data_IF_392082878099
#
_entry.id   IF_392082878099
#
_cell.length_a   1.000
_cell.length_b   1.000
_cell.length_c   1.000
_cell.angle_alpha   90.00
_cell.angle_beta   90.00
_cell.angle_gamma   90.00
#
_symmetry.space_group_name_H-M   'P 1'
#
loop_
_entity.id
_entity.type
_entity.pdbx_description
1 polymer ?
#
# COMPACT_ATOMS: atom_id res chain seq x y z
N UNK A 1 -1.00 -29.41 -27.56
CA UNK A 1 -1.68 -29.73 -27.21
C UNK A 1 -3.08 -28.25 -26.93
N UNK A 2 -4.01 -28.88 -27.20
CA UNK A 2 -5.36 -28.08 -27.68
C UNK A 2 -5.34 -26.80 -26.78
N UNK A 3 -5.85 -25.90 -27.44
CA UNK A 3 -5.80 -24.65 -26.62
C UNK A 3 -7.38 -24.42 -25.76
N UNK A 4 -7.73 -25.41 -25.80
CA UNK A 4 -8.87 -25.63 -25.19
C UNK A 4 -8.40 -25.88 -23.42
N UNK A 5 -7.37 -26.90 -23.21
CA UNK A 5 -6.78 -27.05 -21.76
C UNK A 5 -5.53 -26.31 -20.89
N UNK A 6 -5.39 -25.33 -21.92
CA UNK A 6 -4.23 -24.66 -21.24
C UNK A 6 -5.52 -23.67 -20.08
N UNK A 7 -4.75 -23.71 -18.98
CA UNK A 7 -4.64 -22.60 -17.63
C UNK A 7 -4.79 -21.45 -17.77
N UNK A 8 -6.38 -20.73 -17.77
CA UNK A 8 -6.59 -18.94 -17.96
C UNK A 8 -5.89 -18.39 -17.04
N UNK A 9 -5.35 -16.97 -17.51
CA UNK A 9 -4.54 -16.51 -17.20
C UNK A 9 -5.14 -14.75 -17.80
N UNK A 10 -5.57 -14.12 -16.26
CA UNK A 10 -6.10 -12.81 -16.83
C UNK A 10 -4.71 -11.50 -16.76
N UNK A 11 -4.50 -11.05 -17.67
CA UNK A 11 -3.64 -9.94 -17.02
C UNK A 11 -4.28 -8.81 -17.38
N UNK A 12 -4.34 -8.10 -16.20
CA UNK A 12 -4.58 -6.45 -16.04
C UNK A 12 -3.49 -5.90 -15.96
N UNK A 13 -3.93 -4.79 -17.37
CA UNK A 13 -2.53 -3.51 -17.40
C UNK A 13 -3.10 -2.25 -17.41
N UNK A 14 -2.35 -1.40 -16.65
CA UNK A 14 -3.22 0.51 -16.46
C UNK A 14 -2.05 0.88 -17.63
N UNK A 15 -2.86 1.49 -18.34
CA UNK A 15 -2.38 2.38 -19.64
C UNK A 15 -1.42 3.62 -18.84
N UNK A 16 -2.17 4.08 -17.48
CA UNK A 16 -1.34 5.16 -17.02
C UNK A 16 -0.48 5.00 -16.20
N UNK A 17 0.20 3.60 -15.64
CA UNK A 17 1.39 3.83 -14.53
C UNK A 17 1.99 3.68 -14.79
N UNK A 18 3.05 4.60 -14.34
CA UNK A 18 4.58 4.83 -14.63
C UNK A 18 5.25 5.51 -15.89
N UNK A 19 3.97 6.56 -16.02
CA UNK A 19 3.49 7.29 -17.28
C UNK A 19 3.64 6.39 -18.63
N UNK A 20 2.32 5.35 -18.47
CA UNK A 20 2.85 4.41 -19.41
C UNK A 20 3.61 3.15 -19.42
N UNK A 21 4.03 3.01 -18.78
CA UNK A 21 5.61 2.30 -18.96
C UNK A 21 4.73 0.87 -18.63
N UNK A 22 3.95 0.80 -18.12
CA UNK A 22 2.78 -0.64 -17.62
C UNK A 22 2.54 -1.03 -19.02
N UNK A 23 2.12 0.00 -19.91
CA UNK A 23 1.38 -0.10 -21.50
C UNK A 23 2.28 -0.78 -22.17
N UNK A 24 3.54 -0.19 -22.13
CA UNK A 24 4.70 -0.61 -22.83
C UNK A 24 4.94 -1.33 -22.54
N UNK A 25 5.00 -2.54 -21.53
CA UNK A 25 5.94 -3.69 -20.99
C UNK A 25 4.70 -4.50 -21.77
N UNK A 26 3.74 -4.50 -21.41
CA UNK A 26 2.40 -5.58 -21.40
C UNK A 26 2.83 -6.43 -22.84
N UNK A 27 3.18 -6.22 -24.24
CA UNK A 27 3.37 -6.71 -24.84
C UNK A 27 4.36 -8.14 -24.87
N UNK A 28 5.03 -7.75 -24.49
CA UNK A 28 6.63 -8.52 -23.78
C UNK A 28 5.92 -9.76 -22.27
N UNK A 29 5.45 -8.75 -21.50
CA UNK A 29 4.75 -9.87 -20.33
C UNK A 29 3.87 -10.76 -21.31
N UNK A 30 2.88 -10.20 -22.25
CA UNK A 30 1.83 -11.30 -21.95
C UNK A 30 2.46 -12.68 -23.25
N UNK A 31 3.31 -12.23 -24.33
CA UNK A 31 4.35 -12.77 -24.72
C UNK A 31 4.74 -14.28 -24.10
N UNK A 32 5.45 -13.69 -22.94
CA UNK A 32 6.47 -14.57 -21.97
C UNK A 32 5.35 -15.47 -21.18
N UNK A 33 4.58 -15.17 -21.21
CA UNK A 33 3.22 -15.62 -20.29
C UNK A 33 2.96 -16.78 -21.46
N UNK A 34 2.16 -16.33 -22.07
CA UNK A 34 1.91 -17.71 -22.96
C UNK A 34 2.85 -18.41 -24.00
N UNK A 35 4.07 -17.74 -24.01
CA UNK A 35 5.48 -19.15 -24.03
C UNK A 35 5.75 -20.23 -23.03
N UNK A 36 5.18 -19.79 -21.80
CA UNK A 36 5.09 -20.81 -20.66
C UNK A 36 3.71 -21.73 -20.55
N UNK A 37 2.71 -21.49 -21.53
CA UNK A 37 1.89 -22.46 -21.58
C UNK A 37 0.64 -21.87 -20.78
N UNK A 38 0.17 -20.95 -20.58
CA UNK A 38 -0.43 -19.76 -19.73
C UNK A 38 -1.90 -19.37 -21.04
N UNK A 39 -3.10 -19.79 -21.27
CA UNK A 39 -4.11 -18.89 -21.88
C UNK A 39 -4.26 -17.50 -21.46
N UNK A 40 -3.74 -16.41 -22.06
CA UNK A 40 -3.68 -15.18 -21.52
C UNK A 40 -4.61 -14.39 -22.38
N UNK A 41 -5.86 -14.13 -21.39
CA UNK A 41 -6.52 -12.69 -21.49
C UNK A 41 -5.99 -11.57 -21.33
N UNK A 42 -5.96 -10.61 -22.36
CA UNK A 42 -5.31 -9.13 -21.89
C UNK A 42 -6.41 -8.13 -21.90
N UNK A 43 -6.32 -7.85 -20.58
CA UNK A 43 -7.41 -6.25 -20.51
C UNK A 43 -6.53 -5.07 -19.92
N UNK A 44 -6.19 -4.26 -20.71
CA UNK A 44 -6.22 -2.78 -20.85
C UNK A 44 -7.14 -1.42 -19.86
N UNK A 45 -7.29 -0.69 -19.17
CA UNK A 45 -7.84 -0.56 -18.15
C UNK A 45 -7.71 1.53 -18.44
N UNK A 46 -7.58 2.62 -18.87
CA UNK A 46 -7.88 3.91 -19.05
C UNK A 46 -8.62 4.53 -17.91
N UNK A 47 -8.27 5.80 -18.03
CA UNK A 47 -9.23 6.22 -16.16
C UNK A 47 -10.24 6.36 -16.48
N UNK A 48 -10.93 5.87 -17.72
CA UNK A 48 -12.31 6.02 -17.40
C UNK A 48 -13.01 4.52 -16.73
N UNK A 49 -12.14 3.65 -17.00
CA UNK A 49 -12.10 2.31 -16.21
C UNK A 49 -12.35 2.02 -14.57
N UNK A 50 -13.02 1.47 -13.80
CA UNK A 50 -12.80 0.95 -12.63
C UNK A 50 -12.03 -0.01 -12.84
N UNK A 51 -10.99 0.08 -12.20
CA UNK A 51 -10.34 -1.46 -12.21
C UNK A 51 -10.85 -2.66 -11.16
N UNK A 52 -11.59 -2.34 -9.91
CA UNK A 52 -12.12 -3.20 -9.01
C UNK A 52 -13.19 -3.63 -9.68
N UNK A 53 -14.26 -2.82 -9.82
CA UNK A 53 -15.29 -3.44 -10.72
C UNK A 53 -14.97 -4.63 -12.05
N UNK A 54 -14.25 -4.08 -12.82
CA UNK A 54 -13.60 -5.04 -13.68
C UNK A 54 -12.86 -5.88 -12.77
N UNK A 55 -12.40 -6.19 -11.94
CA UNK A 55 -11.61 -7.21 -11.12
C UNK A 55 -12.92 -7.82 -10.77
N UNK A 56 -13.71 -7.44 -9.94
CA UNK A 56 -14.73 -8.52 -9.61
C UNK A 56 -15.49 -8.68 -10.60
N UNK A 57 -15.88 -8.56 -11.55
CA UNK A 57 -16.49 -9.13 -12.81
C UNK A 57 -15.61 -10.27 -13.58
N UNK A 58 -13.95 -10.49 -13.11
CA UNK A 58 -13.60 -11.43 -13.49
C UNK A 58 -13.73 -12.91 -12.97
N UNK A 59 -13.81 -13.50 -13.49
CA UNK A 59 -13.93 -15.18 -13.10
C UNK A 59 -12.37 -16.06 -13.22
N UNK A 60 -11.57 -15.69 -13.42
CA UNK A 60 -10.28 -16.51 -13.18
C UNK A 60 -9.74 -16.08 -12.03
N UNK A 61 -8.81 -17.26 -11.95
CA UNK A 61 -8.32 -17.95 -10.50
C UNK A 61 -7.05 -17.64 -10.60
N UNK A 62 -6.60 -17.65 -11.90
CA UNK A 62 -5.19 -16.09 -11.68
C UNK A 62 -5.40 -15.14 -12.70
N UNK A 63 -4.86 -13.84 -12.03
CA UNK A 63 -4.79 -12.50 -12.79
C UNK A 63 -3.43 -11.94 -12.25
N UNK A 64 -2.53 -12.01 -13.15
CA UNK A 64 -1.68 -10.91 -13.00
C UNK A 64 -1.88 -9.33 -13.17
N UNK A 65 -1.20 -8.48 -12.83
CA UNK A 65 -1.20 -7.38 -12.70
C UNK A 65 -0.54 -6.36 -12.99
N UNK A 66 -0.49 -5.85 -14.14
CA UNK A 66 0.80 -4.80 -14.48
C UNK A 66 0.32 -3.56 -14.26
N UNK A 67 1.12 -3.14 -12.89
CA UNK A 67 0.37 -1.58 -12.52
C UNK A 67 1.40 -0.90 -11.83
N UNK A 68 0.79 -0.16 -11.20
CA UNK A 68 1.48 0.79 -9.75
C UNK A 68 0.44 -0.09 -8.57
N UNK A 69 1.29 0.38 -7.16
CA UNK A 69 0.89 -0.06 -6.16
C UNK A 69 -0.52 0.08 -6.23
N UNK A 70 -1.52 1.11 -6.10
CA UNK A 70 -2.61 1.37 -6.17
C UNK A 70 -3.85 0.55 -6.90
N UNK A 71 -3.14 0.31 -8.09
CA UNK A 71 -3.66 -0.21 -9.51
C UNK A 71 -3.94 -1.60 -9.08
N UNK A 72 -2.81 -2.57 -8.44
CA UNK A 72 -2.44 -3.61 -8.10
C UNK A 72 -3.62 -3.79 -6.70
N UNK A 73 -3.34 -3.24 -5.80
CA UNK A 73 -4.06 -3.05 -4.13
C UNK A 73 -5.63 -3.53 -4.94
N UNK A 74 -6.44 -2.77 -6.01
CA UNK A 74 -7.80 -2.07 -6.23
C UNK A 74 -8.00 -3.76 -6.98
N UNK A 75 -7.45 -4.30 -7.48
CA UNK A 75 -7.65 -5.48 -7.98
C UNK A 75 -7.01 -6.54 -7.06
N UNK A 76 -6.59 -6.71 -6.32
CA UNK A 76 -5.52 -7.68 -5.39
C UNK A 76 -7.01 -8.04 -5.03
N UNK A 77 -7.64 -7.08 -4.24
CA UNK A 77 -8.61 -7.34 -2.90
C UNK A 77 -9.86 -7.69 -3.55
N UNK A 78 -10.35 -7.28 -4.89
CA UNK A 78 -11.40 -7.78 -5.62
C UNK A 78 -11.02 -9.34 -6.34
N UNK A 79 -9.58 -9.64 -5.98
CA UNK A 79 -9.80 -10.85 -6.77
C UNK A 79 -9.52 -11.97 -5.31
N UNK A 80 -9.00 -11.94 -4.12
CA UNK A 80 -8.74 -11.83 -3.14
C UNK A 80 -10.64 -12.36 -2.29
N UNK A 81 -11.37 -12.25 -2.77
CA UNK A 81 -12.61 -12.50 -2.13
C UNK A 81 -13.55 -12.98 -2.68
N UNK A 82 -12.76 -13.47 -4.25
CA UNK A 82 -13.68 -15.60 -4.07
C UNK A 82 -11.96 -16.27 -4.37
N UNK A 83 -10.92 -15.70 -3.50
CA UNK A 83 -9.81 -17.37 -3.86
C UNK A 83 -8.84 -17.00 -4.81
N UNK A 84 -8.68 -15.63 -5.67
CA UNK A 84 -8.26 -16.27 -6.87
C UNK A 84 -6.70 -15.88 -6.19
N UNK A 85 -5.56 -16.06 -7.25
CA UNK A 85 -4.24 -15.93 -6.79
C UNK A 85 -3.66 -14.37 -7.76
N UNK A 86 -3.36 -13.56 -7.14
CA UNK A 86 -2.66 -12.28 -7.90
C UNK A 86 -1.14 -12.80 -8.25
N UNK A 87 -0.62 -12.43 -9.53
CA UNK A 87 0.49 -11.70 -9.90
C UNK A 87 0.83 -10.88 -9.76
N UNK A 88 1.34 -10.16 -8.77
CA UNK A 88 1.71 -8.47 -9.01
C UNK A 88 2.78 -8.69 -10.01
N UNK A 89 2.59 -7.56 -10.86
CA UNK A 89 4.05 -6.78 -12.06
C UNK A 89 4.56 -5.75 -11.82
N UNK A 90 5.38 -5.13 -11.20
CA UNK A 90 5.93 -3.56 -11.30
C UNK A 90 6.04 -2.98 -12.65
N UNK A 91 4.70 -1.70 -12.59
CA UNK A 91 4.67 -0.89 -13.32
C UNK A 91 4.66 0.02 -13.56
N UNK A 92 4.27 0.39 -12.07
CA UNK A 92 4.08 2.03 -11.20
C UNK A 92 5.68 2.42 -11.15
N UNK A 93 5.37 3.92 -10.58
CA UNK A 93 6.53 4.61 -10.61
C UNK A 93 7.80 3.69 -9.32
N UNK A 94 6.65 3.67 -7.92
CA UNK A 94 6.70 3.61 -5.99
C UNK A 94 7.52 1.54 -6.72
N UNK A 95 6.26 1.03 -6.94
CA UNK A 95 6.17 -0.49 -6.63
C UNK A 95 6.96 -1.14 -5.59
N UNK A 96 6.17 -0.63 -4.56
CA UNK A 96 7.11 -0.58 -2.88
C UNK A 96 6.39 -2.09 -2.67
N UNK A 97 4.83 -2.17 -2.93
CA UNK A 97 4.26 -3.34 -2.60
C UNK A 97 5.13 -4.23 -3.54
N UNK A 98 5.54 -4.21 -4.44
CA UNK A 98 6.56 -5.61 -5.03
C UNK A 98 7.82 -5.89 -4.47
N UNK A 99 8.21 -4.18 -4.16
CA UNK A 99 9.30 -4.49 -3.00
C UNK A 99 9.28 -5.64 -1.89
N UNK A 100 8.16 -5.15 -1.20
CA UNK A 100 8.09 -6.05 0.04
C UNK A 100 7.95 -7.51 -0.25
N UNK A 101 7.46 -7.88 -0.90
CA UNK A 101 7.10 -9.14 -1.42
C UNK A 101 8.42 -9.44 -2.02
N UNK A 102 9.41 -9.17 -2.37
CA UNK A 102 10.39 -9.75 -2.70
C UNK A 102 10.84 -9.42 -4.35
N UNK A 103 9.28 -9.32 -4.59
CA UNK A 103 9.56 -9.57 -6.43
C UNK A 103 10.51 -8.28 -7.30
N UNK A 104 10.54 -7.26 -6.57
CA UNK A 104 11.45 -6.44 -7.05
C UNK A 104 10.67 -5.54 -8.47
N UNK A 105 11.34 -4.92 -9.57
CA UNK A 105 10.98 -3.71 -10.09
C UNK A 105 10.80 -4.11 -11.30
N UNK A 106 11.14 -5.17 -11.72
CA UNK A 106 10.93 -5.73 -13.19
C UNK A 106 10.31 -7.05 -13.47
N UNK A 107 9.08 -6.50 -14.11
CA UNK A 107 8.12 -7.12 -14.27
C UNK A 107 8.16 -8.57 -15.09
N UNK A 108 9.16 -8.37 -16.10
CA UNK A 108 9.57 -9.20 -17.49
C UNK A 108 10.61 -10.21 -16.50
N UNK A 109 11.63 -10.19 -15.33
CA UNK A 109 12.29 -11.17 -14.65
C UNK A 109 11.62 -11.57 -13.87
N UNK A 110 10.62 -10.92 -13.15
CA UNK A 110 9.77 -11.60 -12.50
C UNK A 110 9.10 -12.78 -12.99
N UNK A 111 8.20 -12.38 -14.28
CA UNK A 111 7.59 -13.38 -14.86
C UNK A 111 8.14 -14.76 -15.24
N UNK A 112 9.81 -14.59 -15.37
CA UNK A 112 10.25 -15.53 -16.11
C UNK A 112 10.08 -16.75 -14.52
N UNK A 113 10.00 -16.57 -13.55
CA UNK A 113 10.50 -17.06 -12.28
C UNK A 113 8.99 -17.74 -11.82
N UNK A 114 7.76 -17.48 -13.02
CA UNK A 114 6.35 -17.88 -12.50
C UNK A 114 6.49 -19.28 -12.87
N UNK A 115 5.94 -20.42 -12.27
CA UNK A 115 5.29 -21.70 -13.07
C UNK A 115 5.14 -21.57 -14.50
N UNK A 116 5.53 -22.70 -15.36
CA UNK A 116 4.53 -23.00 -16.29
C UNK A 116 2.73 -23.70 -16.13
N UNK A 117 2.42 -23.34 -16.83
CA UNK A 117 0.87 -23.56 -16.71
C UNK A 117 1.13 -25.02 -16.61
N UNK A 118 1.76 -26.12 -17.13
CA UNK A 118 2.22 -27.50 -16.87
C UNK A 118 2.26 -27.79 -15.44
N UNK A 119 2.85 -27.09 -14.68
CA UNK A 119 3.71 -27.08 -13.52
C UNK A 119 2.45 -26.80 -12.38
N UNK A 120 1.78 -25.78 -12.69
CA UNK A 120 0.23 -25.41 -11.90
C UNK A 120 -0.86 -26.90 -11.90
N UNK A 121 -1.05 -27.18 -13.10
CA UNK A 121 -2.03 -28.03 -13.21
C UNK A 121 -1.90 -29.00 -12.74
N UNK A 122 -0.42 -29.48 -12.36
CA UNK A 122 0.34 -30.77 -11.66
C UNK A 122 -0.04 -30.39 -9.93
N UNK A 123 0.14 -29.05 -9.23
CA UNK A 123 0.13 -29.17 -8.09
C UNK A 123 -0.79 -28.56 -7.43
N UNK A 124 -2.17 -28.41 -8.46
CA UNK A 124 -3.13 -27.92 -7.77
C UNK A 124 -3.21 -26.64 -7.85
N UNK A 125 -4.10 -25.95 -8.37
CA UNK A 125 -4.50 -24.36 -8.25
C UNK A 125 -3.78 -23.32 -6.94
N UNK A 126 -3.98 -23.57 -6.19
CA UNK A 126 -4.02 -23.14 -4.45
C UNK A 126 -2.59 -23.84 -3.78
N UNK A 127 -2.02 -24.67 -3.80
CA UNK A 127 -0.78 -25.47 -3.07
C UNK A 127 0.50 -24.98 -3.43
N UNK A 128 0.92 -24.44 -4.31
CA UNK A 128 2.11 -24.05 -4.43
C UNK A 128 3.04 -23.60 -3.44
N UNK A 129 4.22 -23.71 -3.26
CA UNK A 129 4.77 -23.24 -1.74
C UNK A 129 5.36 -21.25 -2.25
N UNK A 130 5.48 -20.85 -3.04
CA UNK A 130 5.47 -19.52 -3.77
C UNK A 130 3.91 -18.76 -3.37
N UNK A 131 3.10 -19.42 -3.36
CA UNK A 131 1.73 -18.82 -2.81
C UNK A 131 1.51 -17.67 -1.57
N UNK A 132 1.37 -16.90 -0.87
CA UNK A 132 1.88 -16.50 0.18
C UNK A 132 -0.05 -15.77 0.00
N UNK A 133 -0.17 -15.76 1.27
CA UNK A 133 -1.37 -15.01 1.85
C UNK A 133 -0.47 -13.27 2.13
N UNK A 134 -1.58 -12.33 1.66
CA UNK A 134 -0.87 -10.99 1.83
C UNK A 134 -2.23 -10.20 2.74
N UNK A 135 -1.85 -9.22 3.74
CA UNK A 135 -2.73 -8.66 5.26
C UNK A 135 -3.03 -7.48 4.49
N UNK A 136 -3.74 -6.87 4.65
CA UNK A 136 -4.13 -5.34 4.45
C UNK A 136 -4.74 -4.65 5.81
N UNK A 137 -4.43 -3.53 6.28
CA UNK A 137 -4.68 -2.38 7.31
C UNK A 137 -6.38 -2.36 6.24
N UNK A 138 -7.04 -1.74 7.58
CA UNK A 138 -8.61 -1.47 7.24
C UNK A 138 -8.48 -0.13 8.21
N UNK A 139 -8.91 0.78 7.62
CA UNK A 139 -9.17 2.00 8.15
C UNK A 139 -10.71 1.96 8.30
N UNK A 140 -11.28 2.21 9.32
CA UNK A 140 -12.45 2.87 9.64
C UNK A 140 -12.44 4.49 10.81
N UNK A 141 -13.61 4.88 9.95
CA UNK A 141 -13.86 6.34 10.72
C UNK A 141 -14.56 5.52 12.69
N UNK A 142 -13.51 6.35 14.09
CA UNK A 142 -14.66 5.97 15.03
C UNK A 142 -15.45 6.91 15.19
N UNK A 143 -17.01 6.66 15.20
CA UNK A 143 -18.07 7.42 15.65
C UNK A 143 -18.59 6.98 17.28
N UNK A 144 -18.74 7.88 17.91
CA UNK A 144 -19.51 8.33 18.99
C UNK A 144 -19.11 7.04 19.97
N UNK A 145 -18.07 6.68 19.88
CA UNK A 145 -17.61 5.92 21.16
C UNK A 145 -16.83 7.15 21.73
N UNK A 146 -16.67 7.88 21.74
CA UNK A 146 -15.74 9.25 22.62
C UNK A 146 -16.69 10.12 23.13
N UNK A 147 -16.90 9.24 24.34
CA UNK A 147 -17.82 10.34 25.70
C UNK A 147 -17.06 11.42 26.05
N UNK A 148 -17.15 12.70 25.83
CA UNK A 148 -17.05 13.76 26.16
C UNK A 148 -17.25 15.04 25.13
N UNK A 149 -17.87 15.60 24.86
CA UNK A 149 -18.12 17.00 24.65
C UNK A 149 -18.10 17.48 23.42
N UNK A 150 -19.49 17.52 23.08
CA UNK A 150 -19.75 18.98 22.09
C UNK A 150 -19.55 19.97 22.56
N UNK A 151 -18.96 20.96 21.22
CA UNK A 151 -19.62 22.61 20.81
C UNK A 151 -19.51 22.43 19.48
N UNK A 152 -20.28 23.05 19.40
CA UNK A 152 -21.22 23.72 18.15
C UNK A 152 -21.00 23.65 16.87
N UNK A 153 -22.32 22.38 16.10
CA UNK A 153 -22.89 22.34 14.71
C UNK A 153 -22.49 22.84 13.95
N UNK A 154 -21.44 22.30 13.07
CA UNK A 154 -21.38 22.55 11.78
C UNK A 154 -20.62 21.29 11.61
N UNK A 155 -21.29 20.02 10.87
CA UNK A 155 -20.56 19.05 10.23
C UNK A 155 -20.34 19.62 8.74
N UNK A 156 -18.89 19.08 8.43
CA UNK A 156 -18.92 19.64 7.08
C UNK A 156 -19.26 17.87 6.08
N UNK A 157 -19.49 17.73 5.36
CA UNK A 157 -20.08 16.62 4.33
C UNK A 157 -18.28 16.40 4.28
N UNK A 158 -18.06 15.42 4.96
CA UNK A 158 -16.54 14.75 5.64
C UNK A 158 -16.77 13.04 5.11
N UNK A 159 -15.14 13.07 4.46
CA UNK A 159 -14.69 11.68 3.88
C UNK A 159 -15.34 10.36 4.89
N UNK A 160 -15.39 11.17 6.20
CA UNK A 160 -15.58 10.30 7.26
C UNK A 160 -17.00 9.03 7.51
N UNK A 161 -17.87 10.10 6.63
CA UNK A 161 -19.06 9.39 6.56
C UNK A 161 -19.46 7.44 5.74
N UNK A 162 -17.85 7.96 4.39
CA UNK A 162 -17.79 6.73 3.57
C UNK A 162 -16.95 5.96 4.17
N UNK A 163 -16.33 5.90 5.12
CA UNK A 163 -15.54 4.98 6.14
C UNK A 163 -16.40 4.38 6.91
N UNK A 164 -17.40 4.44 7.23
CA UNK A 164 -18.30 3.66 7.95
C UNK A 164 -18.68 2.96 7.69
N UNK A 165 -19.68 3.14 6.51
CA UNK A 165 -19.92 1.80 5.20
C UNK A 165 -18.77 1.42 4.27
N UNK A 166 -17.94 2.01 4.58
CA UNK A 166 -17.28 1.28 3.32
C UNK A 166 -15.22 1.24 3.86
N UNK A 167 -15.03 0.85 4.63
CA UNK A 167 -13.93 0.68 4.98
C UNK A 167 -12.42 0.97 4.37
N UNK A 168 -11.72 1.55 4.07
CA UNK A 168 -10.49 1.81 3.24
C UNK A 168 -9.68 0.85 3.74
N UNK A 169 -9.35 -0.02 2.33
CA UNK A 169 -7.99 -1.02 2.78
C UNK A 169 -6.48 -0.57 2.00
N UNK A 170 -5.63 -0.45 2.69
CA UNK A 170 -4.02 -0.12 2.86
C UNK A 170 -3.21 -1.28 2.86
N UNK A 171 -2.67 -1.14 2.04
CA UNK A 171 -1.24 -2.44 1.83
C UNK A 171 -0.11 -1.76 2.12
N UNK A 172 0.10 -0.85 2.16
CA UNK A 172 1.73 -0.03 2.61
C UNK A 172 1.72 0.71 3.96
N UNK A 173 1.71 1.53 4.20
CA UNK A 173 1.55 2.73 5.46
C UNK A 173 0.50 3.23 5.58
N UNK A 174 -0.35 3.49 6.56
CA UNK A 174 -1.27 4.98 6.92
C UNK A 174 -0.23 5.36 8.18
N UNK A 175 -0.22 6.60 7.50
CA UNK A 175 0.56 7.91 8.15
C UNK A 175 -0.17 9.73 8.64
N UNK A 176 0.69 10.09 9.56
CA UNK A 176 0.04 10.60 10.17
C UNK A 176 1.11 12.14 10.22
N UNK A 177 1.32 13.02 10.04
CA UNK A 177 2.38 13.90 10.01
C UNK A 177 3.06 14.47 9.35
N UNK A 178 4.37 14.57 9.43
CA UNK A 178 5.99 14.60 8.37
C UNK A 178 5.58 14.46 6.80
N UNK A 179 5.22 13.23 7.11
CA UNK A 179 5.27 12.29 6.23
C UNK A 179 3.74 12.04 5.44
N UNK A 180 2.87 12.14 5.70
CA UNK A 180 1.53 12.92 5.37
C UNK A 180 1.67 14.15 4.62
N UNK A 181 1.91 14.56 5.10
CA UNK A 181 2.57 16.13 4.71
C UNK A 181 3.05 16.08 3.30
N UNK A 182 4.16 15.56 3.70
CA UNK A 182 5.32 15.17 2.52
C UNK A 182 4.83 14.60 1.50
N UNK A 183 4.25 13.76 1.56
CA UNK A 183 3.14 13.04 0.65
C UNK A 183 2.37 14.01 -0.08
N UNK A 184 1.39 14.92 0.30
CA UNK A 184 0.62 15.71 -0.27
C UNK A 184 1.09 17.26 -0.92
N UNK A 185 2.24 17.52 -0.39
CA UNK A 185 3.10 18.08 -0.90
C UNK A 185 3.76 17.49 -2.58
N UNK A 186 4.10 16.73 -2.78
CA UNK A 186 4.32 15.67 -3.90
C UNK A 186 3.58 15.78 -4.65
N UNK A 187 2.03 15.16 -4.21
CA UNK A 187 1.16 15.07 -5.58
C UNK A 187 0.54 15.95 -5.99
N UNK A 188 1.07 17.73 -4.84
CA UNK A 188 0.46 18.71 -5.80
C UNK A 188 1.91 19.35 -6.91
N UNK A 189 2.90 18.61 -6.46
CA UNK A 189 4.15 19.00 -7.35
C UNK A 189 4.19 18.49 -8.95
N UNK A 190 4.51 19.29 -9.75
CA UNK A 190 4.19 18.52 -11.34
C UNK A 190 6.10 18.32 -11.43
N UNK A 191 7.20 19.22 -10.48
CA UNK A 191 8.08 19.18 -11.28
C UNK A 191 8.90 17.98 -11.07
N UNK A 192 8.88 16.68 -10.26
CA UNK A 192 9.11 15.55 -10.11
C UNK A 192 8.30 14.40 -9.84
N UNK A 193 9.05 13.33 -10.31
CA UNK A 193 8.30 11.94 -10.12
C UNK A 193 8.63 10.85 -9.36
N UNK A 194 8.40 10.21 -8.01
CA UNK A 194 8.88 8.91 -7.56
C UNK A 194 9.88 9.68 -6.55
N UNK A 195 11.25 8.77 -6.27
CA UNK A 195 11.69 8.67 -4.81
C UNK A 195 11.82 10.84 -5.11
N UNK A 196 12.43 11.22 -5.94
CA UNK A 196 12.43 13.08 -6.07
C UNK A 196 11.47 13.67 -5.63
N UNK A 197 10.23 13.64 -5.51
CA UNK A 197 9.00 14.63 -5.33
C UNK A 197 8.85 14.11 -4.23
N UNK A 198 9.18 12.70 -3.32
CA UNK A 198 8.79 12.78 -2.01
C UNK A 198 9.62 13.54 -1.38
N UNK A 199 11.35 13.30 -1.88
CA UNK A 199 12.38 14.02 -1.16
C UNK A 199 12.19 15.50 -1.51
N UNK A 200 11.86 16.05 -1.79
CA UNK A 200 11.16 17.69 -2.27
C UNK A 200 9.84 17.85 -1.20
N UNK A 201 8.91 17.32 -1.24
CA UNK A 201 8.06 16.95 -0.27
C UNK A 201 8.37 17.40 1.27
N UNK A 202 9.17 16.06 1.55
CA UNK A 202 9.37 16.15 2.91
C UNK A 202 10.93 16.80 3.40
N UNK A 203 11.46 17.87 2.52
CA UNK A 203 11.88 18.83 2.59
C UNK A 203 11.49 20.47 3.10
N UNK A 204 10.26 19.96 2.22
CA UNK A 204 9.63 21.32 2.41
C UNK A 204 8.26 21.03 3.48
N UNK A 205 7.79 19.97 3.64
CA UNK A 205 6.94 19.45 4.90
C UNK A 205 7.90 19.84 6.25
N UNK A 206 8.88 19.69 6.34
CA UNK A 206 10.05 19.58 7.66
C UNK A 206 10.10 21.08 8.05
N UNK A 207 10.27 22.16 6.66
CA UNK A 207 9.95 23.59 7.25
C UNK A 207 9.17 23.86 7.77
N UNK A 208 7.63 23.41 7.59
CA UNK A 208 6.78 24.26 7.73
C UNK A 208 5.67 23.49 8.90
N UNK A 209 6.21 21.73 9.12
CA UNK A 209 6.00 21.35 10.28
C UNK A 209 6.30 21.43 11.66
N UNK A 210 5.55 21.23 12.28
CA UNK A 210 5.94 21.13 14.03
C UNK A 210 5.19 19.78 14.88
N UNK A 211 6.25 19.05 15.35
CA UNK A 211 5.63 18.13 16.17
C UNK A 211 4.78 18.35 17.35
N UNK A 212 2.89 17.12 16.45
CA UNK A 212 2.06 17.41 17.06
C UNK A 212 2.11 16.20 18.37
N UNK A 213 0.81 16.87 19.53
CA UNK A 213 0.72 15.96 20.31
C UNK A 213 -0.70 15.02 19.92
N UNK A 214 -0.49 13.45 19.89
CA UNK A 214 -2.29 12.75 19.43
C UNK A 214 -2.32 11.93 20.50
N UNK A 215 -4.05 11.79 20.35
CA UNK A 215 -4.64 10.68 21.55
C UNK A 215 -4.58 9.43 20.83
N UNK A 216 -3.71 8.24 20.80
CA UNK A 216 -4.06 7.03 20.30
C UNK A 216 -4.08 6.39 21.48
N UNK A 217 -4.91 5.09 20.72
CA UNK A 217 -4.77 3.68 21.83
C UNK A 217 -4.45 2.73 21.17
N UNK A 218 -3.56 1.93 21.87
CA UNK A 218 -2.74 0.87 21.03
C UNK A 218 -2.98 -0.68 21.87
N UNK A 219 -4.02 -1.19 21.07
CA UNK A 219 -4.04 -2.88 21.51
C UNK A 219 -4.94 -2.59 23.02
N UNK A 220 -5.66 -1.42 23.27
CA UNK A 220 -6.98 -1.01 24.07
C UNK A 220 -5.49 0.16 25.31
N UNK A 221 -4.74 0.12 24.96
CA UNK A 221 -3.80 1.06 25.85
C UNK A 221 -3.86 2.78 25.42
N UNK A 222 -4.24 3.37 25.73
CA UNK A 222 -4.43 4.77 26.31
C UNK A 222 -3.43 5.70 26.25
N UNK A 223 -2.58 6.18 25.47
CA UNK A 223 -1.45 7.28 25.60
C UNK A 223 -1.35 8.46 24.52
N UNK A 224 -0.63 9.43 25.48
CA UNK A 224 -0.38 10.16 24.04
C UNK A 224 1.37 10.39 23.82
N UNK A 225 0.99 10.62 22.58
CA UNK A 225 2.25 10.42 21.52
C UNK A 225 2.47 11.93 21.11
N UNK A 226 3.54 12.84 21.42
CA UNK A 226 4.24 13.83 20.76
C UNK A 226 5.52 13.11 19.53
N UNK A 227 5.54 13.26 18.69
CA UNK A 227 6.27 13.65 17.64
C UNK A 227 6.02 13.94 16.38
N UNK A 228 7.21 14.00 15.26
CA UNK A 228 7.28 14.35 13.64
C UNK A 228 6.28 13.92 13.40
N UNK A 229 6.05 12.11 13.72
CA UNK A 229 4.93 11.10 13.04
C UNK A 229 4.54 10.25 13.77
N UNK A 230 3.21 9.59 13.22
CA UNK A 230 2.74 8.42 13.74
C UNK A 230 2.46 7.87 12.63
N UNK A 231 2.60 6.52 12.01
CA UNK A 231 2.77 5.80 11.30
C UNK A 231 2.16 4.61 11.86
N UNK A 232 1.31 3.98 10.86
CA UNK A 232 1.14 2.04 11.19
C UNK A 232 1.78 1.74 9.79
N UNK A 233 2.21 0.54 9.73
CA UNK A 233 3.21 -0.20 8.48
C UNK A 233 2.09 -1.74 8.53
N UNK A 234 2.04 -1.99 7.27
CA UNK A 234 2.09 -3.43 6.83
C UNK A 234 3.24 -3.68 6.07
N UNK A 235 3.66 -2.86 5.14
CA UNK A 235 4.55 -3.40 4.35
C UNK A 235 6.29 -2.93 4.68
N UNK A 236 6.48 -2.02 5.46
CA UNK A 236 7.88 -1.17 5.49
C UNK A 236 8.27 -0.15 4.46
N UNK A 237 7.06 -0.09 3.35
CA UNK A 237 8.03 0.59 2.17
C UNK A 237 6.72 1.44 1.92
N UNK A 238 7.28 2.65 1.23
CA UNK A 238 7.03 3.73 0.77
C UNK A 238 7.69 5.01 -0.21
N UNK A 239 6.80 5.41 -0.65
CA UNK A 239 7.51 6.87 -1.33
C UNK A 239 8.70 6.52 -2.29
N UNK A 240 8.51 5.63 -3.48
CA UNK A 240 9.26 4.89 -4.18
C UNK A 240 10.50 3.95 -4.07
N UNK A 241 10.51 3.23 -2.96
CA UNK A 241 11.52 2.74 -2.50
C UNK A 241 12.30 2.94 -1.10
N UNK A 242 11.62 3.31 -0.08
CA UNK A 242 12.19 4.21 1.18
C UNK A 242 11.46 2.67 2.00
N UNK A 243 12.24 1.74 2.46
CA UNK A 243 11.93 0.60 3.67
C UNK A 243 12.42 1.38 4.99
N UNK A 244 11.09 1.98 5.59
CA UNK A 244 12.10 2.85 6.92
C UNK A 244 11.14 2.06 8.27
N UNK A 245 10.29 0.67 7.67
CA UNK A 245 10.15 -0.36 8.98
C UNK A 245 10.50 -1.59 8.71
N UNK A 246 12.29 -2.60 8.34
CA UNK A 246 12.60 -3.01 7.55
C UNK A 246 11.91 -4.29 8.54
N UNK A 247 11.44 -4.56 9.85
CA UNK A 247 10.72 -5.61 10.39
C UNK A 247 9.28 -5.71 9.69
N UNK A 248 8.56 -4.53 9.62
CA UNK A 248 6.99 -5.15 8.24
C UNK A 248 7.12 -6.18 7.37
N UNK A 249 6.08 -7.04 7.79
CA UNK A 249 6.13 -8.70 6.88
C UNK A 249 4.64 -8.39 6.54
N UNK A 250 3.92 -8.04 5.48
CA UNK A 250 2.82 -8.28 5.40
C UNK A 250 1.87 -9.36 5.29
N UNK A 251 2.31 -10.43 6.06
CA UNK A 251 1.65 -12.07 5.62
C UNK A 251 1.99 -12.80 7.37
N UNK A 252 2.02 -12.01 8.12
CA UNK A 252 2.12 -12.51 9.76
C UNK A 252 0.97 -11.74 11.08
N UNK A 253 -0.05 -11.26 9.90
CA UNK A 253 -1.55 -10.63 10.78
C UNK A 253 -1.03 -9.61 11.86
N UNK A 254 0.24 -8.91 11.28
CA UNK A 254 0.38 -7.95 12.58
C UNK A 254 0.95 -6.79 11.54
N UNK A 255 0.79 -5.59 12.47
CA UNK A 255 1.72 -4.09 12.27
C UNK A 255 2.23 -3.48 12.82
N UNK A 256 3.12 -3.13 12.23
CA UNK A 256 4.11 -2.01 12.85
C UNK A 256 3.63 -0.49 13.22
N UNK A 257 3.70 0.05 14.34
CA UNK A 257 3.49 1.43 15.05
C UNK A 257 5.12 1.85 14.66
N UNK A 258 5.05 3.04 14.25
CA UNK A 258 6.14 3.83 13.97
C UNK A 258 5.68 5.18 14.49
N UNK A 259 6.89 5.61 15.47
CA UNK A 259 7.02 6.74 16.31
C UNK A 259 8.77 7.59 16.37
N UNK A 260 7.90 8.59 15.89
CA UNK A 260 9.37 9.39 15.78
C UNK A 260 9.70 11.03 16.57
N UNK A 261 10.18 11.04 17.66
CA UNK A 261 10.41 11.88 18.49
C UNK A 261 10.53 13.34 18.63
N UNK A 262 10.17 14.24 18.99
CA UNK A 262 10.22 15.68 18.55
C UNK A 262 11.73 15.71 18.80
N UNK A 263 11.99 16.25 18.02
CA UNK A 263 13.85 16.75 18.07
C UNK A 263 14.22 18.13 17.64
N UNK A 264 15.20 18.33 17.44
CA UNK A 264 15.10 20.14 16.59
C UNK A 264 15.44 19.67 14.97
N UNK A 265 14.72 20.60 14.24
CA UNK A 265 14.98 20.15 13.05
C UNK A 265 16.23 19.94 12.18
N UNK A 266 17.17 20.56 13.30
CA UNK A 266 18.83 19.84 12.55
C UNK A 266 18.90 18.74 12.58
N UNK A 267 18.07 17.83 13.67
CA UNK A 267 17.96 16.60 13.77
C UNK A 267 17.57 15.52 12.70
N UNK A 268 16.28 16.07 13.09
CA UNK A 268 15.06 15.61 11.81
C UNK A 268 15.84 15.71 10.29
N UNK A 269 16.56 16.66 10.19
CA UNK A 269 17.21 16.92 8.77
C UNK A 269 18.29 15.66 8.42
N UNK A 270 18.58 15.26 9.89
CA UNK A 270 19.97 14.04 9.93
C UNK A 270 19.38 12.77 9.14
N UNK A 271 18.32 13.01 9.49
CA UNK A 271 17.55 11.38 10.26
C UNK A 271 16.97 11.21 8.79
N UNK A 272 16.08 12.15 8.09
CA UNK A 272 15.29 12.15 7.13
C UNK A 272 16.47 12.19 6.02
N UNK A 273 17.92 13.15 5.80
CA UNK A 273 18.59 12.62 4.94
C UNK A 273 19.08 11.57 4.43
N UNK A 274 19.43 10.69 5.95
CA UNK A 274 19.87 9.30 6.02
C UNK A 274 18.48 7.72 5.09
N UNK A 275 17.34 8.69 5.50
CA UNK A 275 16.10 7.88 5.27
C UNK A 275 16.48 7.85 3.46
N UNK A 276 16.37 9.05 3.03
CA UNK A 276 16.47 9.13 1.85
C UNK A 276 17.59 9.17 1.02
N UNK A 277 18.84 8.51 1.77
CA UNK A 277 20.16 7.85 0.89
C UNK A 277 19.47 6.41 0.91
N UNK A 278 18.15 5.47 1.46
CA UNK A 278 17.85 4.05 1.72
C UNK A 278 18.75 3.54 2.32
N UNK A 279 19.37 4.11 3.40
CA UNK A 279 20.04 3.81 4.62
C UNK A 279 19.71 3.34 5.43
N UNK A 280 19.68 1.83 6.24
CA UNK A 280 19.47 1.54 7.47
C UNK A 280 19.46 2.97 8.87
N UNK A 281 18.22 2.95 8.65
CA UNK A 281 18.37 4.43 9.94
C UNK A 281 17.97 3.45 11.09
N UNK A 282 19.25 3.62 12.24
CA UNK A 282 19.09 3.23 13.75
C UNK A 282 19.43 4.44 14.68
N UNK A 283 18.38 5.41 15.02
CA UNK A 283 18.53 6.04 15.54
C UNK A 283 17.22 6.53 17.01
N UNK A 284 17.73 6.44 18.26
CA UNK A 284 16.84 6.60 19.48
C UNK A 284 16.20 7.47 19.22
N UNK A 285 15.48 7.96 18.26
CA UNK A 285 13.94 8.74 18.11
C UNK A 285 12.91 7.97 17.23
N UNK A 286 13.97 7.02 16.66
CA UNK A 286 12.91 5.75 15.75
C UNK A 286 12.37 4.84 16.98
N UNK A 287 10.64 4.78 17.07
CA UNK A 287 10.26 3.46 17.59
C UNK A 287 9.57 3.01 17.18
N UNK A 288 9.73 1.61 16.94
CA UNK A 288 9.04 0.25 16.04
C UNK A 288 8.08 -0.67 17.40
N UNK A 289 7.31 -0.47 17.53
CA UNK A 289 6.29 -1.48 17.88
C UNK A 289 5.34 -2.23 17.36
N UNK A 290 5.46 -3.58 17.44
CA UNK A 290 4.40 -4.60 16.93
C UNK A 290 3.14 -4.38 17.23
N UNK A 291 2.21 -4.47 16.53
CA UNK A 291 0.52 -4.11 17.01
C UNK A 291 -0.13 -4.86 16.30
N UNK A 292 -1.39 -5.16 16.42
CA UNK A 292 -2.73 -5.63 15.45
C UNK A 292 -3.75 -4.27 15.41
N UNK A 293 -3.93 -3.46 16.21
CA UNK A 293 -4.88 -2.64 16.18
C UNK A 293 -4.57 -0.90 16.74
N UNK A 294 -4.63 0.31 16.36
CA UNK A 294 -4.44 1.29 16.71
C UNK A 294 -5.62 2.41 16.56
N UNK A 295 -6.23 2.66 17.00
CA UNK A 295 -7.41 3.65 17.17
C UNK A 295 -6.90 4.90 17.43
N UNK A 296 -6.89 6.31 16.59
CA UNK A 296 -6.26 7.39 16.39
C UNK A 296 -7.70 8.35 17.44
N UNK A 297 -7.03 8.87 18.76
CA UNK A 297 -8.80 9.35 19.15
C UNK A 297 -8.53 10.45 19.23
N UNK A 298 -7.65 11.73 18.77
CA UNK A 298 -7.31 12.48 18.31
C UNK A 298 -6.19 12.31 17.56
N UNK A 299 -6.55 13.10 16.42
CA UNK A 299 -5.09 13.55 15.23
C UNK A 299 -4.43 14.50 15.38
N UNK A 300 -4.83 15.54 16.29
CA UNK A 300 -4.41 17.01 16.27
C UNK A 300 -4.87 17.74 15.12
N UNK A 301 -5.79 17.38 14.35
CA UNK A 301 -6.08 18.11 13.26
C UNK A 301 -5.44 17.52 11.87
N UNK A 302 -4.17 16.41 12.16
CA UNK A 302 -3.54 15.76 10.60
C UNK A 302 -4.57 14.82 10.31
N UNK A 303 -4.47 14.71 9.25
CA UNK A 303 -4.76 14.31 8.12
C UNK A 303 -4.44 12.67 7.85
N UNK A 304 -4.85 11.41 7.51
CA UNK A 304 -3.73 10.51 7.49
C UNK A 304 -3.95 9.87 6.11
N UNK A 305 -2.89 9.76 5.61
CA UNK A 305 -2.35 9.47 4.17
C UNK A 305 -2.27 7.92 4.28
N UNK A 306 -2.87 7.11 3.22
CA UNK A 306 -2.44 5.89 2.89
C UNK A 306 -2.24 5.47 1.33
N UNK A 307 -1.14 4.46 1.37
CA UNK A 307 -0.59 4.12 -0.17
C UNK A 307 -0.55 5.14 -1.15
N UNK A 308 -0.63 6.75 -0.75
CA UNK A 308 -0.56 8.10 -1.73
C UNK A 308 -1.82 8.47 -1.86
N UNK A 309 -2.71 8.46 -0.75
CA UNK A 309 -4.46 8.82 -1.17
C UNK A 309 -4.50 9.30 0.22
N UNK A 310 -5.25 10.14 0.47
CA UNK A 310 -6.09 10.44 1.83
C UNK A 310 -6.81 9.62 1.87
N UNK A 311 -6.67 9.03 2.99
CA UNK A 311 -7.48 7.79 3.64
C UNK A 311 -8.58 8.55 4.81
N UNK A 312 -8.69 9.25 5.68
CA UNK A 312 -9.32 9.95 6.64
C UNK A 312 -8.62 10.83 7.40
N UNK A 313 -10.03 11.46 7.89
CA UNK A 313 -9.61 12.97 9.04
C UNK A 313 -10.31 12.35 10.32
N UNK A 314 -9.64 12.79 11.46
CA UNK A 314 -10.15 12.87 12.81
C UNK A 314 -9.92 11.60 13.36
N UNK A 315 -11.12 10.97 14.41
CA UNK A 315 -10.80 9.22 14.89
C UNK A 315 -10.68 8.33 13.91
N UNK A 316 -9.67 7.70 14.06
CA UNK A 316 -9.68 6.44 13.23
C UNK A 316 -9.57 5.04 14.20
N UNK A 317 -10.12 4.14 13.24
CA UNK A 317 -8.97 2.90 13.64
C UNK A 317 -8.39 2.48 12.32
N UNK A 318 -7.26 1.69 12.72
CA UNK A 318 -6.64 1.17 11.90
C UNK A 318 -6.43 -0.19 12.04
N UNK A 319 -6.41 -1.12 11.98
CA UNK A 319 -6.33 -2.83 12.43
C UNK A 319 -5.62 -3.88 11.31
N UNK A 320 -5.34 -4.86 11.88
CA UNK A 320 -5.22 -5.79 10.69
C UNK A 320 -6.13 -6.13 10.09
N UNK A 321 -6.21 -6.77 9.21
CA UNK A 321 -7.15 -7.77 8.22
C UNK A 321 -6.12 -8.58 7.49
N UNK A 322 -6.09 -9.69 7.73
CA UNK A 322 -4.90 -10.52 7.58
C UNK A 322 -5.75 -11.68 6.19
N UNK A 323 -4.90 -11.70 5.50
CA UNK A 323 -4.86 -12.58 4.02
C UNK A 323 -5.98 -12.50 3.33
N UNK A 324 -6.10 -10.97 2.98
CA UNK A 324 -7.29 -10.45 2.60
C UNK A 324 -7.19 -10.99 0.86
N UNK A 325 -6.00 -11.27 0.18
CA UNK A 325 -5.87 -12.11 -1.10
C UNK A 325 -4.17 -12.69 -0.85
N UNK A 326 -4.31 -14.06 -1.91
CA UNK A 326 -3.12 -14.41 -2.17
C UNK A 326 -2.27 -14.12 -3.29
N UNK A 327 -1.09 -14.19 -3.52
CA UNK A 327 0.03 -13.41 -4.22
C UNK A 327 1.14 -14.89 -4.64
N UNK A 328 1.49 -14.27 -5.41
CA UNK A 328 2.32 -15.72 -6.28
C UNK A 328 3.71 -14.65 -6.24
N UNK A 329 5.34 -14.85 -5.70
CA UNK A 329 6.35 -14.75 -5.44
C UNK A 329 7.25 -15.14 -5.42
#
# INVERSE_FOLDING_TARGET
MDQASQPKLKLFVSALSGKGRALRRAPKVAALLRSQGWNVDVRVTHSSDDPAALAAACTNHWVAVLGGDGYIARIATQVGTRGGVVVPLPGGRGNDLCRCLGIGTDAVAHVRKLPTASEICAEGAGEHPRIRGVDAMQVRALNGEIEGQDAAGQRPSSPAKDLEENPAQVLGIVSFGLDALANQIANDTSIASGTFAYAWGALRALQQFQPKTMEIEVDGVRRRIRGWLVSVSNSGWFGGGINIVPSSNPSDGRLELLTVDPVPKHHAIRVLARVLAMRKVDDPILHVEEVTSVKILDSAGLVAMGDGDQVGEGPLEISVSPEVFRVFV
#
